data_IF_560781604259
#
_entry.id   IF_560781604259
#
_cell.length_a   1.000
_cell.length_b   1.000
_cell.length_c   1.000
_cell.angle_alpha   90.00
_cell.angle_beta   90.00
_cell.angle_gamma   90.00
#
_symmetry.space_group_name_H-M   'P 1'
#
loop_
_entity.id
_entity.type
_entity.pdbx_description
1 polymer ?
#
# COMPACT_ATOMS: atom_id res chain seq x y z
N UNK A 1 4.14 -1.34 10.14
CA UNK A 1 3.00 -2.32 9.68
C UNK A 1 3.72 -2.98 8.66
N UNK A 2 3.48 -4.10 8.89
CA UNK A 2 3.87 -5.19 7.95
C UNK A 2 3.05 -6.45 7.45
N UNK A 3 2.83 -6.72 6.09
CA UNK A 3 1.80 -7.95 5.66
C UNK A 3 0.78 -8.50 6.28
N UNK A 4 1.94 -9.12 7.58
CA UNK A 4 1.10 -10.05 8.43
C UNK A 4 0.10 -9.63 9.41
N UNK A 5 0.49 -8.21 9.63
CA UNK A 5 -0.39 -7.68 10.24
C UNK A 5 -1.67 -7.00 10.42
N UNK A 6 -1.73 -6.66 8.42
CA UNK A 6 -2.81 -6.51 7.78
C UNK A 6 -3.48 -7.31 8.42
N UNK A 7 -3.28 -8.59 7.69
CA UNK A 7 -4.28 -9.79 7.44
C UNK A 7 -4.42 -10.14 8.73
N UNK A 8 -3.60 -10.30 9.78
CA UNK A 8 -4.37 -10.77 10.89
C UNK A 8 -5.48 -9.17 11.78
N UNK A 9 -5.58 -8.33 11.19
CA UNK A 9 -6.25 -7.43 11.86
C UNK A 9 -7.36 -7.39 11.17
N UNK A 10 -7.21 -7.74 9.49
CA UNK A 10 -8.69 -7.89 8.96
C UNK A 10 -9.16 -8.70 9.15
N UNK A 11 -9.08 -10.07 9.70
CA UNK A 11 -9.32 -11.39 9.61
C UNK A 11 -9.78 -12.12 8.15
N UNK A 12 -8.67 -11.86 7.50
CA UNK A 12 -8.47 -11.90 5.97
C UNK A 12 -8.57 -13.24 5.60
N UNK A 13 -8.00 -14.41 6.48
CA UNK A 13 -8.00 -15.93 6.31
C UNK A 13 -6.76 -16.15 5.52
N UNK A 14 -6.06 -15.35 5.12
CA UNK A 14 -5.09 -15.97 4.40
C UNK A 14 -3.63 -16.45 4.65
N UNK A 15 -3.56 -17.32 3.85
CA UNK A 15 -2.39 -17.84 4.41
C UNK A 15 -0.70 -17.60 3.70
N UNK A 16 -0.06 -16.57 4.14
CA UNK A 16 0.85 -15.88 3.97
C UNK A 16 1.79 -16.75 3.21
N UNK A 17 2.08 -18.06 4.08
CA UNK A 17 2.91 -18.91 3.06
C UNK A 17 2.57 -19.46 1.92
N UNK A 18 1.59 -19.36 1.30
CA UNK A 18 1.28 -19.63 0.06
C UNK A 18 1.08 -18.35 -0.90
N UNK A 19 2.20 -18.53 -1.89
CA UNK A 19 2.51 -17.68 -2.93
C UNK A 19 1.29 -16.99 -3.39
N UNK A 20 0.39 -17.84 -3.96
CA UNK A 20 -0.61 -17.31 -4.70
C UNK A 20 -1.84 -16.47 -3.89
N UNK A 21 -2.14 -17.05 -2.78
CA UNK A 21 -2.78 -15.66 -1.90
C UNK A 21 -2.02 -14.45 -1.71
N UNK A 22 -0.70 -14.84 -1.45
CA UNK A 22 0.21 -13.54 -1.13
C UNK A 22 -0.46 -12.23 -2.57
N UNK A 23 0.01 -13.36 -3.67
CA UNK A 23 -0.30 -12.10 -5.01
C UNK A 23 -2.26 -12.19 -5.29
N UNK A 24 -3.02 -12.76 -4.65
CA UNK A 24 -4.20 -11.93 -4.76
C UNK A 24 -4.33 -10.94 -3.79
N UNK A 25 -3.82 -10.72 -2.35
CA UNK A 25 -4.07 -10.23 -1.52
C UNK A 25 -2.98 -8.67 -2.00
N UNK A 26 -2.55 -8.96 -2.79
CA UNK A 26 -1.33 -7.43 -2.89
C UNK A 26 -2.26 -7.04 -4.09
N UNK A 27 -2.78 -7.98 -5.28
CA UNK A 27 -3.52 -7.32 -6.38
C UNK A 27 -4.69 -6.45 -5.26
N UNK A 28 -5.85 -7.60 -4.63
CA UNK A 28 -7.00 -6.43 -3.96
C UNK A 28 -5.89 -5.28 -3.23
N UNK A 29 -5.41 -5.04 -2.37
CA UNK A 29 -4.72 -4.24 -1.76
C UNK A 29 -4.32 -3.01 -3.15
N UNK A 30 -3.82 -3.40 -4.27
CA UNK A 30 -3.55 -2.35 -5.45
C UNK A 30 -4.93 -1.51 -5.79
N UNK A 31 -5.85 -2.55 -5.96
CA UNK A 31 -7.53 -2.22 -6.63
C UNK A 31 -7.62 -1.04 -5.59
N UNK A 32 -7.49 -1.08 -3.64
CA UNK A 32 -8.03 -0.68 -3.03
C UNK A 32 -8.10 1.03 -3.71
N UNK A 33 -6.07 0.60 -3.52
CA UNK A 33 -5.63 1.87 -3.75
C UNK A 33 -5.56 2.44 -4.82
N UNK A 34 -5.64 2.04 -5.67
CA UNK A 34 -6.10 3.08 -7.54
C UNK A 34 -7.75 3.72 -6.84
N UNK A 35 -8.38 2.51 -6.66
CA UNK A 35 -9.65 3.30 -6.04
C UNK A 35 -9.85 4.79 -4.71
N UNK A 36 -9.14 5.00 -4.08
CA UNK A 36 -8.77 5.51 -2.95
C UNK A 36 -7.86 6.69 -3.89
N UNK A 37 -6.92 6.41 -4.48
CA UNK A 37 -6.01 7.71 -5.27
C UNK A 37 -7.18 8.12 -6.20
N UNK A 38 -7.91 7.53 -6.55
CA UNK A 38 -9.02 7.82 -7.89
C UNK A 38 -9.74 9.03 -7.22
N UNK A 39 -10.44 8.73 -5.68
CA UNK A 39 -11.06 9.13 -4.59
C UNK A 39 -9.93 10.66 -3.85
N UNK A 40 -8.86 11.05 -4.51
CA UNK A 40 -7.99 12.19 -3.95
C UNK A 40 -7.25 11.66 -2.51
N UNK A 41 -7.20 10.05 -1.99
CA UNK A 41 -7.31 9.74 -0.90
C UNK A 41 -5.60 8.82 -1.34
N UNK A 42 -4.38 9.02 0.24
CA UNK A 42 -3.21 8.41 -0.30
C UNK A 42 -3.28 6.84 -0.40
N UNK A 43 -2.23 6.33 -1.12
CA UNK A 43 -2.08 4.78 -1.16
C UNK A 43 -1.92 3.88 -0.29
N UNK A 44 -2.91 3.03 0.10
CA UNK A 44 -2.70 2.04 1.13
C UNK A 44 -1.01 0.95 1.04
N UNK A 45 -1.37 0.70 -0.18
CA UNK A 45 -0.07 0.03 -0.77
C UNK A 45 1.36 0.76 -0.38
N UNK A 46 1.46 1.89 0.30
CA UNK A 46 2.53 2.77 0.71
C UNK A 46 2.99 2.42 1.73
N UNK A 47 2.04 1.90 2.53
CA UNK A 47 2.47 1.13 4.06
C UNK A 47 2.95 0.22 4.23
N UNK A 48 2.53 -1.19 2.88
CA UNK A 48 2.41 -2.18 3.17
C UNK A 48 4.06 -2.39 2.58
N UNK A 49 4.83 -3.34 3.86
CA UNK A 49 6.41 -3.48 3.46
C UNK A 49 6.06 -4.75 3.28
N UNK A 50 6.87 -5.73 2.28
CA UNK A 50 7.16 -7.18 2.35
C UNK A 50 8.45 -7.71 3.18
N UNK A 51 7.99 -8.60 3.97
CA UNK A 51 8.95 -9.24 4.76
C UNK A 51 10.47 -9.79 4.05
N UNK A 52 11.12 -9.22 4.55
CA UNK A 52 12.62 -9.28 3.77
C UNK A 52 13.25 -8.51 3.16
N UNK A 53 12.41 -7.35 2.29
CA UNK A 53 12.88 -6.31 1.31
C UNK A 53 13.01 -4.65 2.50
N UNK A 54 13.73 -4.12 2.12
CA UNK A 54 14.03 -2.94 2.50
C UNK A 54 13.12 -2.18 2.12
N UNK A 55 12.62 -2.04 1.39
CA UNK A 55 11.24 -1.03 0.71
C UNK A 55 9.88 -1.99 -0.01
N UNK A 56 9.08 -1.26 -0.45
CA UNK A 56 7.90 -1.91 -0.43
C UNK A 56 8.06 -2.57 -1.79
N UNK A 57 7.05 -3.93 -2.28
CA UNK A 57 7.36 -4.38 -3.40
C UNK A 57 6.91 -3.57 -4.94
N UNK A 58 8.08 -4.77 -5.64
CA UNK A 58 7.61 -4.20 -6.92
C UNK A 58 6.02 -3.78 -7.35
N UNK A 59 4.74 -4.36 -7.04
CA UNK A 59 4.08 -3.92 -6.90
C UNK A 59 3.18 -2.72 -6.91
N UNK A 60 3.55 -2.07 -5.93
CA UNK A 60 3.53 -0.70 -5.15
C UNK A 60 3.99 -0.01 -6.34
N UNK A 61 5.18 0.18 -7.02
CA UNK A 61 6.09 1.50 -7.89
C UNK A 61 5.44 1.27 -9.36
N UNK A 62 4.68 -0.21 -9.75
CA UNK A 62 3.76 -0.72 -10.53
C UNK A 62 2.56 -0.16 -10.67
N UNK A 63 1.94 0.37 -9.45
CA UNK A 63 0.52 0.98 -8.96
C UNK A 63 1.24 2.54 -9.31
N UNK A 64 2.21 2.92 -8.70
CA UNK A 64 2.47 4.10 -9.25
C UNK A 64 1.98 4.79 -10.44
N UNK A 65 3.05 3.59 -10.97
CA UNK A 65 3.21 3.87 -13.14
C UNK A 65 1.70 4.07 -13.16
N UNK A 66 1.12 2.84 -12.69
CA UNK A 66 -0.24 2.78 -13.49
C UNK A 66 -1.09 4.26 -13.20
N UNK A 67 -0.80 4.90 -11.79
CA UNK A 67 -1.60 5.99 -11.92
C UNK A 67 -1.10 6.80 -12.33
N UNK A 68 0.14 7.11 -12.77
CA UNK A 68 0.95 8.43 -13.76
C UNK A 68 2.15 9.07 -12.73
N UNK A 69 2.46 8.50 -12.13
CA UNK A 69 3.17 9.10 -10.85
C UNK A 69 4.59 9.46 -11.02
N UNK A 70 4.79 8.53 -12.21
CA UNK A 70 6.05 8.31 -12.42
C UNK A 70 6.53 7.52 -13.14
N UNK A 71 7.75 7.04 -13.32
CA UNK A 71 8.18 5.45 -13.71
C UNK A 71 8.82 4.30 -12.79
N UNK A 72 7.78 3.58 -12.50
CA UNK A 72 8.41 2.70 -11.85
C UNK A 72 9.80 2.37 -11.10
N UNK A 73 10.71 2.34 -12.02
CA UNK A 73 12.43 1.52 -11.54
C UNK A 73 12.72 2.59 -11.26
N UNK A 74 12.25 4.31 -11.27
CA UNK A 74 12.77 5.55 -11.02
C UNK A 74 12.39 5.77 -9.37
N UNK A 75 10.85 5.60 -9.29
CA UNK A 75 10.11 5.77 -8.32
C UNK A 75 10.75 4.60 -7.34
N UNK A 76 11.65 3.58 -7.44
CA UNK A 76 12.37 2.71 -6.42
C UNK A 76 13.05 2.95 -5.91
N UNK A 77 13.80 3.99 -6.76
CA UNK A 77 15.32 4.90 -6.24
C UNK A 77 15.01 5.51 -5.25
N UNK A 78 14.37 6.41 -5.76
CA UNK A 78 13.85 7.85 -4.75
C UNK A 78 13.04 7.49 -3.32
N UNK A 79 14.09 7.44 -2.51
CA UNK A 79 13.61 6.92 -1.35
C UNK A 79 12.90 7.84 -0.60
N UNK A 80 12.67 9.43 -1.46
CA UNK A 80 12.05 10.35 -0.88
C UNK A 80 11.08 10.29 -1.05
N UNK A 81 10.68 10.28 -2.43
CA UNK A 81 8.94 9.73 -2.86
C UNK A 81 8.32 8.79 -2.34
N UNK A 82 8.93 7.28 -1.66
CA UNK A 82 8.38 6.13 -0.82
C UNK A 82 8.20 7.05 0.74
N UNK A 83 9.08 7.84 0.94
CA UNK A 83 8.70 8.47 2.32
C UNK A 83 7.41 9.58 2.41
N UNK A 84 7.60 10.64 1.72
CA UNK A 84 6.47 10.99 1.11
C UNK A 84 5.37 10.14 0.94
N UNK A 85 4.77 9.54 0.35
CA UNK A 85 3.98 8.61 0.14
C UNK A 85 3.41 8.17 1.39
N UNK A 86 4.42 7.31 2.40
CA UNK A 86 4.36 6.87 3.48
C UNK A 86 3.48 8.10 4.49
N UNK A 87 4.33 9.32 4.64
CA UNK A 87 3.73 10.42 5.44
C UNK A 87 2.25 10.63 4.86
N UNK A 88 1.93 10.82 3.73
CA UNK A 88 0.96 11.03 3.56
C UNK A 88 -0.39 10.20 3.54
N UNK A 89 -0.06 8.93 3.75
CA UNK A 89 -0.76 7.70 4.22
C UNK A 89 -1.39 7.90 5.48
N UNK A 90 0.33 7.91 6.67
CA UNK A 90 0.14 8.16 8.13
C UNK A 90 -0.68 9.68 8.26
N UNK A 91 -0.90 10.90 8.01
CA UNK A 91 -1.02 11.82 8.10
C UNK A 91 -2.67 11.63 8.09
N UNK A 92 -2.85 11.41 6.97
CA UNK A 92 -4.43 11.23 6.76
C UNK A 92 -5.53 10.18 7.65
N UNK A 93 -4.56 9.22 8.06
CA UNK A 93 -5.18 8.08 8.73
C UNK A 93 -5.07 8.70 9.96
N UNK A 94 -4.18 9.14 10.42
CA UNK A 94 -4.30 9.70 11.76
C UNK A 94 -4.95 10.70 12.09
N UNK A 95 -5.56 11.25 10.83
CA UNK A 95 -6.64 12.11 11.05
C UNK A 95 -7.89 11.72 11.72
N UNK A 96 -8.03 11.51 12.59
CA UNK A 96 -9.57 10.85 13.20
C UNK A 96 -10.80 11.08 13.08
N UNK A 97 -10.96 12.38 12.02
CA UNK A 97 -11.62 12.68 11.53
C UNK A 97 -11.80 12.18 9.89
N UNK A 98 -11.32 11.71 9.36
CA UNK A 98 -10.80 10.64 8.48
C UNK A 98 -11.60 9.52 8.41
N UNK A 99 -10.57 9.30 9.68
CA UNK A 99 -11.08 7.62 10.01
C UNK A 99 -12.38 7.36 10.63
N UNK A 100 -13.02 8.75 11.47
CA UNK A 100 -14.64 8.32 11.64
C UNK A 100 -15.75 8.24 10.70
N UNK A 101 -15.40 9.02 9.32
CA UNK A 101 -15.93 9.19 8.63
C UNK A 101 -16.27 7.72 7.59
N UNK A 102 -15.58 6.98 7.70
CA UNK A 102 -15.56 5.54 6.89
C UNK A 102 -15.59 4.30 7.34
N UNK A 103 -16.19 4.36 9.34
CA UNK A 103 -16.40 3.14 9.57
C UNK A 103 -17.80 2.69 9.43
#
# INVERSE_FOLDING_TARGET
MTFQNLIYEAELGLNLENSYEKSMLTEVIDEISESEYKNGRPLLSSLVQTKGQKNQGDSFFRLCERLGLGNWKELKRDSKFIEEQREACRNFWKNKVNYSSFL
#
